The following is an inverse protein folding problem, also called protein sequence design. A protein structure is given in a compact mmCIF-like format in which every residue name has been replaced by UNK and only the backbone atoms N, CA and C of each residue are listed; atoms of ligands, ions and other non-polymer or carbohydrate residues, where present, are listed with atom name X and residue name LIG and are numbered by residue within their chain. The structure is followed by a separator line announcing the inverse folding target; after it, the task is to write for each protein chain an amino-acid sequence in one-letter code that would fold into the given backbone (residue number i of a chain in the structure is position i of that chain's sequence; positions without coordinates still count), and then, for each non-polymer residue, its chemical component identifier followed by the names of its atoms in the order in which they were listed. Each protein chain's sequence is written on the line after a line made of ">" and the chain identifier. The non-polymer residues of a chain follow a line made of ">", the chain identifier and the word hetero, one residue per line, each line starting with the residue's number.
data_IF_333783839979
#
_entry.id   IF_333783839979
#
_cell.length_a   1.000
_cell.length_b   1.000
_cell.length_c   1.000
_cell.angle_alpha   90.00
_cell.angle_beta   90.00
_cell.angle_gamma   90.00
#
_symmetry.space_group_name_H-M   'P 1'
#
loop_
_entity.id
_entity.type
_entity.pdbx_description
1 polymer ?
#
# COMPACT_ATOMS: atom_id res chain seq x y z
N UNK A 1 -11.23 -28.32 -54.57
CA UNK A 1 -11.77 -28.35 -52.90
C UNK A 1 -11.02 -29.30 -51.91
N UNK A 2 -10.67 -30.35 -51.64
CA UNK A 2 -10.14 -31.09 -50.66
C UNK A 2 -8.64 -30.60 -49.83
N UNK A 3 -7.84 -29.71 -50.54
CA UNK A 3 -6.51 -29.36 -50.28
C UNK A 3 -6.60 -28.13 -49.66
N UNK A 4 -7.96 -27.49 -50.08
CA UNK A 4 -7.68 -25.52 -49.21
C UNK A 4 -7.95 -26.20 -47.94
N UNK A 5 -9.11 -26.77 -47.44
CA UNK A 5 -9.14 -26.99 -46.25
C UNK A 5 -8.31 -28.00 -44.99
N UNK A 6 -7.38 -28.70 -45.24
CA UNK A 6 -6.10 -28.77 -44.81
C UNK A 6 -5.40 -27.78 -44.55
N UNK A 7 -5.08 -26.99 -44.98
CA UNK A 7 -4.18 -25.82 -44.91
C UNK A 7 -4.77 -24.69 -43.71
N UNK A 8 -6.29 -24.73 -43.93
CA UNK A 8 -6.73 -24.05 -42.59
C UNK A 8 -6.67 -24.50 -41.45
N UNK A 9 -6.92 -25.48 -41.38
CA UNK A 9 -6.95 -26.40 -39.87
C UNK A 9 -5.46 -26.21 -39.34
N UNK A 10 -4.62 -26.17 -40.31
CA UNK A 10 -3.01 -26.68 -39.91
C UNK A 10 -2.90 -24.85 -39.15
N UNK A 11 -3.40 -23.51 -39.82
CA UNK A 11 -3.32 -22.37 -39.47
C UNK A 11 -3.68 -21.95 -37.92
N UNK A 12 -5.21 -22.76 -37.68
CA UNK A 12 -5.71 -22.42 -36.61
C UNK A 12 -5.07 -23.20 -35.34
N UNK A 13 -4.42 -24.48 -35.05
CA UNK A 13 -3.24 -24.87 -34.61
C UNK A 13 -2.09 -23.91 -33.75
N UNK A 14 -1.37 -23.03 -34.40
CA UNK A 14 -0.47 -22.05 -33.93
C UNK A 14 -1.21 -20.58 -33.38
N UNK A 15 -2.30 -20.74 -33.87
CA UNK A 15 -2.94 -19.21 -33.00
C UNK A 15 -3.59 -19.85 -31.61
N UNK A 16 -3.28 -20.95 -30.97
CA UNK A 16 -3.78 -21.57 -29.75
C UNK A 16 -2.88 -21.67 -28.96
N UNK A 17 -1.60 -21.36 -28.73
CA UNK A 17 -1.14 -21.17 -27.50
C UNK A 17 -1.51 -20.56 -26.80
N UNK A 18 -1.86 -20.59 -25.51
CA UNK A 18 -2.55 -19.94 -24.59
C UNK A 18 -1.58 -18.95 -24.32
N UNK A 19 -2.30 -17.58 -24.31
CA UNK A 19 -1.37 -16.07 -23.14
C UNK A 19 -1.58 -16.76 -21.63
N UNK A 20 -1.85 -17.79 -21.24
CA UNK A 20 -1.60 -18.38 -19.67
C UNK A 20 -0.37 -18.77 -19.65
N UNK A 21 0.62 -19.08 -20.26
CA UNK A 21 2.06 -19.70 -20.25
C UNK A 21 2.73 -18.88 -19.76
N UNK A 22 2.06 -17.63 -19.02
CA UNK A 22 2.96 -16.39 -18.74
C UNK A 22 2.23 -15.44 -17.90
N UNK A 23 1.47 -16.09 -17.37
CA UNK A 23 1.20 -14.89 -16.05
C UNK A 23 1.92 -14.80 -14.78
N UNK A 24 3.34 -14.65 -15.30
CA UNK A 24 4.42 -14.78 -13.79
C UNK A 24 3.35 -14.01 -12.79
N UNK A 25 3.06 -14.30 -11.35
CA UNK A 25 2.67 -13.64 -10.50
C UNK A 25 3.30 -12.77 -10.77
N UNK A 26 2.47 -11.12 -10.40
CA UNK A 26 3.13 -10.05 -10.31
C UNK A 26 4.21 -9.58 -9.19
N UNK A 27 4.04 -10.59 -8.37
CA UNK A 27 5.10 -10.48 -6.94
C UNK A 27 5.30 -12.46 -6.92
N UNK A 28 6.35 -12.46 -6.62
CA UNK A 28 6.74 -14.31 -5.79
C UNK A 28 6.52 -14.25 -4.83
N UNK A 29 6.07 -15.31 -4.10
CA UNK A 29 5.99 -15.30 -2.56
C UNK A 29 7.27 -15.30 -1.45
N UNK A 30 7.16 -14.25 -0.83
CA UNK A 30 8.17 -14.26 0.09
C UNK A 30 8.58 -15.55 0.72
N UNK A 31 10.08 -16.03 0.47
CA UNK A 31 10.59 -16.87 1.68
C UNK A 31 10.66 -16.11 3.10
N UNK A 32 10.54 -17.20 4.01
CA UNK A 32 10.11 -16.68 5.70
C UNK A 32 11.69 -16.27 5.87
N UNK A 33 13.09 -16.35 5.24
CA UNK A 33 14.01 -15.47 5.49
C UNK A 33 13.60 -14.01 4.98
N UNK A 34 13.03 -13.95 3.98
CA UNK A 34 12.88 -12.60 3.31
C UNK A 34 12.15 -11.79 4.06
N UNK A 35 10.84 -12.47 4.82
CA UNK A 35 10.17 -11.75 5.01
C UNK A 35 10.62 -11.18 6.56
N UNK A 36 11.42 -11.94 7.00
CA UNK A 36 12.18 -11.78 8.71
C UNK A 36 13.27 -10.50 8.33
N UNK A 37 13.78 -10.53 7.03
CA UNK A 37 14.70 -9.54 6.81
C UNK A 37 13.87 -7.97 6.38
N UNK A 38 12.71 -8.07 6.04
CA UNK A 38 11.61 -7.11 5.52
C UNK A 38 11.23 -6.46 7.46
N UNK A 39 10.97 -7.29 8.03
CA UNK A 39 10.90 -7.02 9.19
C UNK A 39 11.38 -6.36 9.75
N UNK A 40 12.59 -6.90 10.13
CA UNK A 40 13.72 -6.16 10.28
C UNK A 40 13.89 -4.63 10.00
N UNK A 41 14.36 -4.59 8.40
CA UNK A 41 14.46 -3.62 8.09
C UNK A 41 13.61 -2.13 8.18
N UNK A 42 12.46 -2.76 8.07
CA UNK A 42 10.96 -1.88 7.85
C UNK A 42 11.38 -1.46 9.54
N UNK A 43 11.38 -2.12 10.43
CA UNK A 43 10.90 -1.51 11.88
C UNK A 43 12.34 -0.77 12.28
N UNK A 44 13.65 -0.92 11.19
CA UNK A 44 14.56 -0.19 11.95
C UNK A 44 14.44 1.31 11.08
N UNK A 45 14.03 1.21 10.15
CA UNK A 45 13.78 2.17 9.03
C UNK A 45 12.30 2.93 9.51
N UNK A 46 11.86 2.34 10.10
CA UNK A 46 10.64 3.66 10.59
C UNK A 46 11.13 3.75 12.01
N UNK A 47 11.96 3.75 13.03
CA UNK A 47 12.73 3.87 14.05
C UNK A 47 13.60 5.23 13.42
N UNK A 48 14.11 5.29 12.20
CA UNK A 48 14.68 6.26 12.10
C UNK A 48 15.72 7.59 12.07
N UNK A 49 16.53 8.09 12.57
CA UNK A 49 16.95 10.10 13.18
C UNK A 49 16.26 10.59 11.88
N UNK A 50 16.51 10.13 10.57
CA UNK A 50 16.22 11.06 9.50
C UNK A 50 15.09 11.18 9.02
N UNK A 51 13.82 11.77 8.81
CA UNK A 51 12.77 12.00 8.17
C UNK A 51 12.49 11.37 7.03
N UNK A 52 13.57 11.79 5.90
CA UNK A 52 13.09 11.34 4.62
C UNK A 52 13.32 9.87 4.59
N UNK A 53 14.55 8.59 5.41
CA UNK A 53 14.52 7.73 5.67
C UNK A 53 13.50 6.73 6.39
N UNK A 54 12.49 7.78 7.36
CA UNK A 54 11.52 7.33 7.85
C UNK A 54 10.04 7.68 6.81
N UNK A 55 10.18 8.69 6.14
CA UNK A 55 8.86 8.90 4.76
C UNK A 55 9.11 7.38 3.97
N UNK A 56 10.42 7.05 3.52
CA UNK A 56 10.48 6.42 2.32
C UNK A 56 10.50 5.05 3.16
N UNK A 57 10.44 4.30 4.19
CA UNK A 57 9.81 3.12 5.10
C UNK A 57 8.16 3.70 5.15
N UNK A 58 7.74 4.36 5.77
CA UNK A 58 6.21 4.53 5.71
C UNK A 58 6.02 4.39 3.99
N UNK A 59 6.59 4.68 2.90
CA UNK A 59 5.51 4.63 1.72
C UNK A 59 6.58 3.25 1.22
N UNK A 60 7.55 2.04 1.99
CA UNK A 60 7.38 1.35 1.39
C UNK A 60 6.20 0.09 2.24
N UNK A 61 6.15 0.25 3.66
CA UNK A 61 5.07 -0.05 4.26
C UNK A 61 3.77 -0.30 3.45
N UNK A 62 3.49 0.58 2.68
CA UNK A 62 2.54 0.71 1.70
C UNK A 62 2.36 0.10 0.60
N UNK A 63 3.62 -0.40 -0.16
CA UNK A 63 3.69 -0.64 -1.26
C UNK A 63 3.64 -2.31 -0.42
N UNK A 64 4.47 -2.65 0.01
CA UNK A 64 4.34 -4.16 1.05
C UNK A 64 3.42 -4.74 0.52
N UNK A 65 2.24 -3.72 1.85
CA UNK A 65 0.97 -4.25 1.66
C UNK A 65 -0.01 -4.79 0.70
N UNK A 66 0.26 -3.73 -0.24
CA UNK A 66 -0.33 -3.65 -1.79
C UNK A 66 0.14 -4.76 -2.82
N UNK A 67 1.91 -5.14 -2.17
CA UNK A 67 2.19 -6.06 -3.45
C UNK A 67 1.90 -7.45 -2.72
N UNK A 68 1.92 -7.66 -1.61
CA UNK A 68 1.74 -8.99 -0.53
C UNK A 68 0.53 -8.79 0.81
N UNK A 69 -0.60 -9.02 -0.27
CA UNK A 69 -1.41 -8.49 0.96
C UNK A 69 -2.00 -9.71 1.61
N UNK A 70 -1.48 -11.08 1.33
CA UNK A 70 -1.49 -12.33 2.31
C UNK A 70 -0.83 -12.17 3.54
N UNK A 71 0.16 -11.50 3.00
CA UNK A 71 1.46 -11.17 4.86
C UNK A 71 0.74 -11.04 5.58
N UNK A 72 1.26 -11.19 7.02
CA UNK A 72 1.02 -10.03 8.10
C UNK A 72 2.43 -9.22 8.35
N UNK A 73 1.99 -7.92 8.20
CA UNK A 73 3.10 -6.76 8.52
C UNK A 73 2.64 -5.86 9.78
N UNK A 74 1.81 -6.82 10.49
CA UNK A 74 1.06 -6.22 11.47
C UNK A 74 2.16 -5.49 12.74
N UNK A 75 3.55 -5.82 12.32
CA UNK A 75 4.99 -5.28 13.56
C UNK A 75 4.70 -3.55 13.19
N UNK A 76 4.19 -3.57 12.03
CA UNK A 76 4.88 -1.72 11.32
C UNK A 76 3.33 -0.54 11.90
N UNK A 77 2.42 -1.76 12.23
CA UNK A 77 1.40 -1.02 13.24
C UNK A 77 1.32 -0.03 14.37
N UNK A 78 2.36 -0.33 15.22
CA UNK A 78 2.44 0.31 16.60
C UNK A 78 3.53 1.63 15.60
N UNK A 79 4.72 1.32 15.18
CA UNK A 79 5.53 2.48 14.83
C UNK A 79 4.88 3.02 13.89
N UNK A 80 3.71 3.01 13.10
CA UNK A 80 3.28 4.18 12.36
C UNK A 80 2.05 4.62 13.27
N UNK A 81 1.66 4.47 14.56
CA UNK A 81 0.76 5.12 15.09
C UNK A 81 1.44 6.10 15.78
N UNK A 82 3.07 5.80 16.16
CA UNK A 82 3.68 6.52 16.39
C UNK A 82 3.95 7.77 15.71
N UNK A 83 4.25 7.73 14.90
CA UNK A 83 4.76 8.36 13.48
C UNK A 83 3.46 9.89 13.55
N UNK A 84 2.41 9.08 13.54
CA UNK A 84 1.08 9.90 13.35
C UNK A 84 0.76 10.36 14.34
N UNK A 85 0.70 10.05 15.86
CA UNK A 85 0.88 10.76 17.14
C UNK A 85 1.82 11.83 17.44
N UNK A 86 3.35 11.61 17.37
CA UNK A 86 4.52 12.21 17.70
C UNK A 86 5.52 13.22 16.79
N UNK A 87 5.34 12.83 15.49
CA UNK A 87 6.02 13.64 14.12
C UNK A 87 5.34 15.15 14.09
N UNK A 88 6.49 15.87 14.03
CA UNK A 88 6.83 17.15 14.23
C UNK A 88 6.20 17.58 12.44
N UNK A 89 6.32 17.08 11.72
CA UNK A 89 5.90 17.29 10.12
C UNK A 89 4.65 16.38 9.68
N UNK A 90 3.92 17.87 9.36
CA UNK A 90 2.41 17.02 9.11
C UNK A 90 1.98 16.06 8.05
N UNK A 91 3.27 16.19 7.01
CA UNK A 91 3.11 15.34 5.57
C UNK A 91 3.65 13.83 5.84
N UNK A 92 4.30 13.81 7.12
CA UNK A 92 4.55 12.35 7.79
C UNK A 92 3.87 11.87 8.06
N UNK A 93 3.11 13.01 9.40
CA UNK A 93 1.64 12.22 9.95
C UNK A 93 0.19 11.97 8.73
N UNK A 94 0.59 12.78 7.89
CA UNK A 94 -0.46 11.84 6.69
C UNK A 94 0.00 11.29 5.95
N UNK A 95 0.99 10.67 5.81
CA UNK A 95 1.50 9.50 5.36
C UNK A 95 1.26 8.40 6.44
N UNK A 96 2.09 8.30 7.30
CA UNK A 96 1.51 7.29 8.21
C UNK A 96 0.25 7.27 8.64
N UNK A 97 -0.69 8.12 8.17
CA UNK A 97 -2.18 7.92 8.70
C UNK A 97 -3.03 7.05 7.25
N UNK A 98 -2.03 7.64 5.80
CA UNK A 98 -2.13 6.63 4.81
C UNK A 98 -1.77 5.05 4.92
N UNK A 99 -0.94 5.02 4.82
CA UNK A 99 -0.11 3.76 5.68
C UNK A 99 -1.11 2.57 6.81
N UNK A 100 -1.54 3.02 7.55
CA UNK A 100 -2.37 2.86 8.40
C UNK A 100 -3.95 2.38 8.02
N UNK A 101 -3.90 3.66 6.86
CA UNK A 101 -5.24 2.69 5.76
C UNK A 101 -5.11 1.99 5.19
N UNK A 102 -3.60 1.45 5.04
CA UNK A 102 -4.13 -0.20 3.99
C UNK A 102 -4.22 -1.33 4.77
N UNK A 103 -3.81 -1.34 5.94
CA UNK A 103 -4.76 -2.07 7.58
C UNK A 103 -6.06 -2.17 7.21
N UNK A 104 -6.88 -2.66 6.80
CA UNK A 104 -8.38 -2.79 6.14
C UNK A 104 -9.14 -3.21 7.96
N UNK A 105 -8.36 -4.67 7.93
CA UNK A 105 -9.23 -5.23 9.45
C UNK A 105 -8.66 -5.04 10.80
N UNK A 106 -7.69 -4.07 10.56
CA UNK A 106 -7.33 -3.48 12.08
C UNK A 106 -7.94 -2.39 12.85
N UNK A 107 -8.25 -2.73 13.70
CA UNK A 107 -9.17 -2.20 14.81
C UNK A 107 -8.05 -1.03 15.73
N UNK A 108 -6.63 -0.91 15.49
CA UNK A 108 -6.01 -0.28 16.28
C UNK A 108 -5.74 0.83 15.05
N UNK A 109 -5.80 0.77 14.03
CA UNK A 109 -5.53 1.65 12.60
C UNK A 109 -6.70 2.22 12.46
N UNK A 110 -7.83 1.83 12.01
CA UNK A 110 -9.34 2.74 12.73
C UNK A 110 -9.09 3.50 13.92
N UNK A 111 -8.96 2.76 14.67
CA UNK A 111 -8.65 3.95 16.05
C UNK A 111 -7.68 5.11 15.83
N UNK A 112 -6.32 4.88 15.61
CA UNK A 112 -6.18 5.45 15.65
C UNK A 112 -6.02 7.27 14.50
N UNK A 113 -6.10 6.57 13.55
CA UNK A 113 -6.97 7.71 12.16
C UNK A 113 -8.13 8.16 12.87
N UNK A 114 -8.98 7.67 13.69
CA UNK A 114 -10.27 8.33 14.47
C UNK A 114 -10.07 9.48 15.17
N UNK A 115 -9.09 9.12 16.18
CA UNK A 115 -8.60 10.21 17.17
C UNK A 115 -7.95 11.15 16.49
N UNK A 116 -7.08 10.81 15.66
CA UNK A 116 -6.43 12.04 15.04
C UNK A 116 -7.25 12.82 13.88
N UNK A 117 -8.23 12.20 13.71
CA UNK A 117 -9.00 12.88 13.32
C UNK A 117 -10.23 14.31 13.57
N UNK A 118 -9.67 13.83 14.94
CA UNK A 118 -10.75 14.23 15.83
C UNK A 118 -9.35 15.49 16.64
N UNK A 119 -8.54 15.18 17.22
CA UNK A 119 -7.89 15.53 18.22
C UNK A 119 -6.59 16.31 17.73
N UNK A 120 -6.04 16.05 16.31
CA UNK A 120 -5.02 16.52 15.71
C UNK A 120 -4.92 18.04 16.01
N UNK A 121 -3.57 18.48 16.62
CA UNK A 121 -3.83 19.96 16.12
C UNK A 121 -3.44 20.96 15.29
N UNK A 122 -3.02 19.91 13.79
CA UNK A 122 -3.19 20.48 12.36
C UNK A 122 -4.44 20.15 11.84
N UNK A 123 -4.63 21.32 11.01
CA UNK A 123 -6.21 21.08 10.64
C UNK A 123 -5.93 20.25 8.98
N UNK A 124 -5.18 20.50 8.36
CA UNK A 124 -4.43 19.55 7.37
C UNK A 124 -4.52 18.21 7.61
N UNK A 125 -4.04 17.06 8.74
CA UNK A 125 -4.09 16.21 9.16
C UNK A 125 -5.35 15.56 9.58
N UNK A 126 -5.90 16.45 10.54
CA UNK A 126 -7.08 16.02 10.57
C UNK A 126 -8.17 15.74 9.37
N UNK A 127 -8.05 17.05 8.46
CA UNK A 127 -8.67 16.77 7.89
C UNK A 127 -8.93 15.58 6.24
N UNK A 128 -7.48 15.35 5.89
CA UNK A 128 -7.17 14.19 5.37
C UNK A 128 -7.61 12.89 6.26
N UNK A 129 -7.68 12.86 7.76
CA UNK A 129 -7.85 11.67 8.37
C UNK A 129 -9.21 12.00 8.57
N UNK A 130 -10.12 12.24 8.62
CA UNK A 130 -11.53 12.64 8.52
C UNK A 130 -11.95 11.79 6.96
N UNK A 131 -11.13 12.16 6.18
CA UNK A 131 -11.44 11.64 4.51
C UNK A 131 -11.38 10.56 4.75
N UNK A 132 -10.52 9.69 5.11
CA UNK A 132 -9.98 8.45 5.35
C UNK A 132 -10.97 7.43 6.13
N UNK A 133 -11.58 8.39 7.53
CA UNK A 133 -12.30 7.66 8.25
C UNK A 133 -13.86 7.32 7.26
N UNK A 134 -13.94 8.31 6.73
CA UNK A 134 -15.65 8.36 6.02
C UNK A 134 -15.14 7.43 5.18
N UNK A 135 -14.67 7.19 4.16
CA UNK A 135 -14.09 6.27 3.70
C UNK A 135 -13.95 4.62 3.83
N UNK A 136 -13.70 4.74 5.25
CA UNK A 136 -12.74 3.18 5.91
C UNK A 136 -13.72 1.52 5.17
N UNK A 137 -15.36 2.13 5.43
CA UNK A 137 -16.06 0.79 5.20
C UNK A 137 -16.55 0.33 3.56
N UNK A 138 -15.96 2.06 2.64
CA UNK A 138 -16.34 2.04 1.14
C UNK A 138 -14.83 2.37 1.07
N UNK A 139 -14.15 1.04 0.55
CA UNK A 139 -12.40 2.11 0.18
C UNK A 139 -12.04 1.67 -1.53
N UNK A 140 -11.70 2.76 -2.35
CA UNK A 140 -11.65 2.07 -3.42
C UNK A 140 -10.25 1.10 -3.05
N UNK A 141 -10.10 -0.15 -4.20
CA UNK A 141 -8.87 -1.02 -4.75
C UNK A 141 -7.82 -0.66 -4.43
N UNK A 142 -6.75 -0.04 -4.11
CA UNK A 142 -5.56 0.25 -4.31
C UNK A 142 -6.25 2.26 -4.65
N UNK A 143 -6.22 2.68 -3.67
CA UNK A 143 -6.65 3.74 -3.90
C UNK A 143 -5.03 4.81 -4.30
N UNK A 144 -4.85 5.51 -5.41
CA UNK A 144 -4.36 6.81 -6.26
C UNK A 144 -4.04 7.88 -5.33
N UNK A 145 -2.98 8.30 -4.44
CA UNK A 145 -3.27 9.50 -3.44
C UNK A 145 -2.12 10.34 -4.37
N UNK A 146 -3.42 11.29 -4.95
CA UNK A 146 -2.73 12.18 -5.78
C UNK A 146 -2.57 13.54 -4.91
N UNK A 147 -1.52 14.36 -4.89
CA UNK A 147 -1.72 15.24 -3.92
C UNK A 147 -2.13 16.80 -4.83
N UNK A 148 -3.29 16.89 -5.19
CA UNK A 148 -3.46 18.53 -5.52
C UNK A 148 -2.67 19.20 -4.88
N UNK A 149 -1.56 19.75 -5.61
CA UNK A 149 -0.51 20.98 -5.60
C UNK A 149 -1.60 22.22 -5.92
N UNK A 150 -2.69 22.78 -4.53
CA UNK A 150 -2.62 24.10 -5.09
C UNK A 150 -2.13 25.01 -5.31
N UNK A 151 -1.63 25.57 -6.32
CA UNK A 151 -0.63 26.27 -6.69
C UNK A 151 -1.38 27.88 -5.80
N UNK A 152 -0.86 28.79 -5.06
CA UNK A 152 -1.21 29.59 -5.09
C UNK A 152 -0.81 30.44 -6.06
N UNK A 153 -2.15 30.81 -6.39
CA UNK A 153 -1.81 32.29 -7.99
C UNK A 153 -3.07 33.08 -7.24
#
# INVERSE_FOLDING_TARGET
>A
MKKSMITLVTLLVICAVPASLFATETNPPLSQERQELIETNVTAGLQHASAEVQADYVQLVIDLKRAYPEYDFNYAIIPLMDKLKNESDAGIRILAALALYEYKDSRMSRFAISQTAQLDGSERVARHCQTLVRKWDNRTERPIYTAQVVYPF
#
